data_IF_692542669164
#
_entry.id   IF_692542669164
#
_cell.length_a   1.000
_cell.length_b   1.000
_cell.length_c   1.000
_cell.angle_alpha   90.00
_cell.angle_beta   90.00
_cell.angle_gamma   90.00
#
_symmetry.space_group_name_H-M   'P 1'
#
loop_
_entity.id
_entity.type
_entity.pdbx_description
1 polymer ?
#
# COMPACT_ATOMS: atom_id res chain seq x y z
N UNK A 1 -2.98 8.76 -5.01
CA UNK A 1 -1.76 8.93 -4.76
C UNK A 1 -2.02 9.88 -3.10
N UNK A 2 -1.64 8.98 -1.86
CA UNK A 2 -1.79 9.66 -0.61
C UNK A 2 -0.23 9.10 -0.03
N UNK A 3 0.51 9.93 0.33
CA UNK A 3 1.74 10.04 1.72
C UNK A 3 1.64 8.92 2.69
N UNK A 4 3.01 8.05 3.11
CA UNK A 4 2.55 7.24 4.51
C UNK A 4 2.42 8.61 5.06
N UNK A 5 2.52 9.28 5.12
CA UNK A 5 1.97 10.47 6.28
C UNK A 5 2.32 11.68 5.94
N UNK A 6 1.42 12.52 6.17
CA UNK A 6 0.93 14.18 5.82
C UNK A 6 1.37 15.05 7.14
N UNK A 7 2.56 15.55 7.01
CA UNK A 7 3.06 16.60 8.19
C UNK A 7 2.96 15.80 9.14
N UNK A 8 3.26 14.53 9.32
CA UNK A 8 3.55 13.79 10.53
C UNK A 8 2.46 13.15 10.68
N UNK A 9 1.56 13.38 10.38
CA UNK A 9 -0.19 12.58 10.57
C UNK A 9 0.12 11.68 10.01
N UNK A 10 -0.47 9.99 10.37
CA UNK A 10 -0.18 8.46 9.85
C UNK A 10 -1.68 8.50 9.68
N UNK A 11 -2.07 7.79 8.59
CA UNK A 11 -3.14 7.00 7.82
C UNK A 11 -4.75 6.85 8.78
N UNK A 12 -3.66 6.26 10.13
CA UNK A 12 -4.80 6.15 10.97
C UNK A 12 -5.12 7.18 11.82
N UNK A 13 -4.96 7.96 11.80
CA UNK A 13 -5.36 9.35 12.51
C UNK A 13 -6.98 9.93 11.80
N UNK A 14 -7.46 10.10 12.70
CA UNK A 14 -9.21 10.72 12.30
C UNK A 14 -9.53 12.06 11.51
N UNK A 15 -8.53 12.98 11.59
CA UNK A 15 -7.90 13.27 10.51
C UNK A 15 -8.48 13.17 8.70
N UNK A 16 -8.17 11.96 8.55
CA UNK A 16 -8.36 11.48 7.33
C UNK A 16 -9.55 10.81 6.90
N UNK A 17 -10.33 10.52 8.38
CA UNK A 17 -11.31 10.02 8.48
C UNK A 17 -12.75 10.57 7.01
N UNK A 18 -12.59 11.29 6.32
CA UNK A 18 -13.49 12.15 5.28
C UNK A 18 -12.58 11.33 3.98
N UNK A 19 -12.02 11.51 3.75
CA UNK A 19 -10.79 11.02 2.87
C UNK A 19 -11.04 9.73 2.25
N UNK A 20 -11.15 8.68 3.81
CA UNK A 20 -11.48 7.67 3.65
C UNK A 20 -12.70 6.65 3.31
N UNK A 21 -13.64 7.98 3.77
CA UNK A 21 -15.26 7.73 3.35
C UNK A 21 -15.43 8.26 1.90
N UNK A 22 -14.69 9.11 1.11
CA UNK A 22 -14.77 9.76 -0.22
C UNK A 22 -14.23 8.57 -1.26
N UNK A 23 -12.77 8.09 -0.98
CA UNK A 23 -12.62 7.09 -1.42
C UNK A 23 -13.08 6.17 -1.43
N UNK A 24 -13.44 5.18 -0.49
CA UNK A 24 -15.04 4.13 -0.31
C UNK A 24 -16.17 4.20 -1.01
N UNK A 25 -16.59 5.70 -1.01
CA UNK A 25 -17.98 5.77 -2.08
C UNK A 25 -17.52 5.77 -3.70
N UNK A 26 -16.03 5.91 -4.02
CA UNK A 26 -15.43 6.07 -5.12
C UNK A 26 -15.42 4.50 -5.64
N UNK A 27 -15.25 3.82 -4.64
CA UNK A 27 -14.79 2.42 -4.69
C UNK A 27 -13.03 2.70 -5.13
N UNK A 28 -12.59 3.37 -5.05
CA UNK A 28 -10.80 4.29 -5.19
C UNK A 28 -9.85 2.64 -5.24
N UNK A 29 -9.02 3.01 -6.25
CA UNK A 29 -7.36 2.13 -6.08
C UNK A 29 -6.56 3.22 -5.59
N UNK A 30 -6.72 3.39 -4.30
CA UNK A 30 -5.69 4.25 -3.74
C UNK A 30 -4.04 3.69 -3.60
N UNK A 31 -3.01 4.33 -4.20
CA UNK A 31 -1.97 4.09 -4.22
C UNK A 31 -1.40 4.69 -2.97
N UNK A 32 -0.49 4.08 -1.69
CA UNK A 32 -0.47 5.03 -0.82
C UNK A 32 1.19 4.76 -1.13
N UNK A 33 1.72 6.03 -0.95
CA UNK A 33 3.31 6.15 -1.29
C UNK A 33 4.15 6.51 -0.18
N UNK A 34 5.33 5.62 -0.15
CA UNK A 34 6.17 6.00 1.31
C UNK A 34 6.86 7.45 0.70
N UNK A 35 6.73 8.31 1.77
CA UNK A 35 7.52 9.32 2.01
C UNK A 35 8.68 9.23 3.35
N UNK A 36 9.46 10.01 4.10
CA UNK A 36 9.98 9.99 5.07
C UNK A 36 9.38 10.11 6.54
N UNK A 37 9.70 9.77 7.47
CA UNK A 37 9.29 10.20 9.20
C UNK A 37 9.71 11.29 9.17
N UNK A 38 8.81 11.71 10.15
CA UNK A 38 9.02 12.95 11.17
C UNK A 38 10.61 12.59 11.40
N UNK A 39 11.79 13.69 11.56
CA UNK A 39 12.90 13.47 12.24
C UNK A 39 13.93 12.36 11.71
N UNK A 40 13.25 12.02 10.12
CA UNK A 40 14.55 11.00 9.86
C UNK A 40 15.95 11.70 9.57
N UNK A 41 16.29 13.21 9.69
CA UNK A 41 17.60 13.54 9.38
C UNK A 41 18.53 12.81 10.84
N UNK A 42 17.76 12.26 11.83
CA UNK A 42 18.60 11.57 12.81
C UNK A 42 18.64 10.17 12.76
N UNK A 43 18.12 9.54 12.06
CA UNK A 43 17.85 8.07 11.75
C UNK A 43 18.33 7.97 10.29
N UNK A 44 18.24 8.52 9.17
CA UNK A 44 18.88 8.07 8.30
C UNK A 44 20.30 7.51 7.98
N UNK A 45 20.80 8.49 9.05
CA UNK A 45 22.44 7.95 9.12
C UNK A 45 23.62 8.53 7.96
N UNK A 46 23.25 9.48 7.23
CA UNK A 46 23.48 9.89 6.06
C UNK A 46 23.30 9.05 4.90
N UNK A 47 22.50 8.75 5.02
CA UNK A 47 22.01 7.25 3.85
C UNK A 47 21.24 7.92 3.07
N UNK A 48 20.74 7.49 1.65
CA UNK A 48 19.58 7.80 1.16
C UNK A 48 18.33 7.99 1.67
N UNK A 49 16.89 8.12 2.26
CA UNK A 49 15.95 7.99 2.80
C UNK A 49 15.23 6.52 2.03
N UNK A 50 14.86 6.53 0.44
CA UNK A 50 14.61 5.41 0.30
C UNK A 50 15.32 3.86 0.33
N UNK A 51 16.63 3.94 1.21
CA UNK A 51 16.65 2.99 1.60
C UNK A 51 16.13 1.56 3.14
N UNK A 52 16.54 2.95 3.89
CA UNK A 52 15.63 2.27 5.04
C UNK A 52 13.82 3.08 5.56
N UNK A 53 14.71 4.50 5.39
CA UNK A 53 13.71 5.37 5.89
C UNK A 53 12.10 5.21 5.05
N UNK A 54 12.09 5.01 3.96
CA UNK A 54 10.97 5.19 3.45
C UNK A 54 9.78 3.85 3.81
N UNK A 55 11.08 2.19 3.73
CA UNK A 55 10.26 1.08 3.87
C UNK A 55 9.60 1.05 5.82
N UNK A 56 10.30 1.50 6.55
CA UNK A 56 9.88 1.77 7.98
C UNK A 56 8.86 2.63 8.34
N UNK A 57 8.80 3.94 7.33
CA UNK A 57 7.40 4.76 7.32
C UNK A 57 6.52 4.11 6.85
N UNK A 58 6.28 3.08 6.09
CA UNK A 58 5.31 2.81 5.22
C UNK A 58 4.85 1.82 5.40
N UNK A 59 5.60 0.68 6.55
CA UNK A 59 5.37 -0.10 7.28
C UNK A 59 4.57 0.75 8.35
N UNK A 60 5.02 1.51 9.35
CA UNK A 60 4.36 2.24 10.70
C UNK A 60 2.92 3.01 9.71
N UNK A 61 3.02 3.50 9.12
CA UNK A 61 1.70 3.95 8.46
C UNK A 61 0.24 2.71 8.06
N UNK A 62 1.02 1.77 7.56
CA UNK A 62 -0.14 0.59 7.38
C UNK A 62 -0.37 0.37 7.85
N UNK A 63 0.85 -0.50 9.47
CA UNK A 63 0.36 -0.80 10.43
C UNK A 63 -0.73 -0.43 11.07
N UNK A 64 -0.40 1.42 11.31
CA UNK A 64 -1.60 2.11 12.27
C UNK A 64 -2.83 2.15 10.95
N UNK A 65 -3.09 2.63 10.03
CA UNK A 65 -4.40 2.12 8.95
C UNK A 65 -4.88 1.13 9.46
N UNK A 66 -4.33 -0.62 9.20
CA UNK A 66 -4.79 -1.59 9.86
C UNK A 66 -5.66 -1.46 11.18
N UNK A 67 -4.79 -1.23 12.20
CA UNK A 67 -5.13 -1.02 13.36
C UNK A 67 -5.96 -0.25 14.13
N UNK A 68 -5.88 1.10 13.20
CA UNK A 68 -7.16 2.09 13.51
C UNK A 68 -8.47 1.37 12.53
N UNK A 69 -8.38 0.30 12.12
CA UNK A 69 -9.61 -0.48 11.62
C UNK A 69 -10.32 0.45 10.35
N UNK A 70 -9.45 1.24 9.87
CA UNK A 70 -9.73 1.95 8.55
C UNK A 70 -10.41 1.26 7.02
N UNK A 71 -9.47 -0.05 6.65
CA UNK A 71 -9.79 -1.20 6.33
C UNK A 71 -11.21 -2.03 6.27
N UNK A 72 -11.28 -2.15 7.95
CA UNK A 72 -12.95 -2.57 8.00
C UNK A 72 -14.25 -1.61 7.84
N UNK A 73 -13.99 -0.31 8.52
CA UNK A 73 -14.65 0.62 7.64
C UNK A 73 -15.15 1.16 6.34
N UNK A 74 -14.11 0.84 5.85
CA UNK A 74 -14.11 1.39 4.37
C UNK A 74 -13.39 0.25 3.34
N UNK A 75 -14.36 -1.14 3.77
CA UNK A 75 -13.87 -1.85 2.54
C UNK A 75 -14.16 -1.84 1.02
N UNK A 76 -14.63 -0.89 0.60
CA UNK A 76 -14.83 -1.09 -1.11
C UNK A 76 -13.53 -0.29 -1.88
N UNK A 77 -13.10 0.77 -1.01
CA UNK A 77 -11.48 1.25 -1.83
C UNK A 77 -10.61 0.01 -2.04
N UNK A 78 -9.82 0.19 -2.30
CA UNK A 78 -8.65 -0.49 -2.83
C UNK A 78 -7.21 0.01 -2.69
N UNK A 79 -6.54 -0.43 -1.65
CA UNK A 79 -5.27 0.53 -1.15
C UNK A 79 -4.32 -0.67 -1.54
N UNK A 80 -2.95 0.09 -2.33
CA UNK A 80 -2.41 -0.76 -3.04
C UNK A 80 -0.88 0.05 -2.21
N UNK A 81 -0.06 -0.95 -1.84
CA UNK A 81 0.59 -0.76 -0.81
C UNK A 81 2.08 -1.05 -2.08
N UNK A 82 2.72 0.02 -2.34
CA UNK A 82 4.06 -0.28 -3.45
C UNK A 82 5.72 -0.83 -2.09
N UNK A 83 6.51 -1.50 -3.27
CA UNK A 83 7.64 -1.76 -2.64
C UNK A 83 7.69 -3.36 -2.20
N UNK A 84 6.53 -4.27 -2.35
CA UNK A 84 6.02 -5.31 -1.76
C UNK A 84 5.52 -5.06 -0.10
N UNK A 85 4.70 -3.86 -0.24
CA UNK A 85 3.89 -3.89 1.39
C UNK A 85 5.52 -3.47 2.25
N UNK A 86 6.22 -3.18 2.22
CA UNK A 86 7.82 -2.85 2.87
C UNK A 86 8.17 -4.23 3.40
N UNK A 87 8.18 -3.94 5.15
CA UNK A 87 8.47 -4.82 5.90
C UNK A 87 7.15 -5.69 6.64
N UNK A 88 6.00 -5.01 6.19
CA UNK A 88 5.08 -5.77 6.42
C UNK A 88 4.88 -7.57 6.91
N UNK A 89 4.88 -7.96 5.60
CA UNK A 89 4.92 -9.50 5.90
C UNK A 89 6.16 -10.10 7.15
N UNK A 90 6.98 -9.02 6.94
CA UNK A 90 8.00 -9.71 8.17
C UNK A 90 7.87 -9.65 9.61
N UNK A 91 7.12 -8.50 10.17
CA UNK A 91 6.66 -8.11 10.90
C UNK A 91 5.44 -8.77 11.44
N UNK A 92 4.40 -9.49 10.79
CA UNK A 92 3.06 -9.77 10.50
C UNK A 92 2.64 -10.58 12.06
N UNK A 93 3.59 -11.51 12.83
CA UNK A 93 3.39 -12.41 14.17
C UNK A 93 3.76 -11.35 14.97
N UNK A 94 4.56 -10.48 15.05
CA UNK A 94 5.23 -9.10 15.82
C UNK A 94 3.82 -8.13 16.17
N UNK A 95 3.50 -7.81 14.89
CA UNK A 95 2.41 -7.01 15.08
C UNK A 95 1.19 -7.15 15.70
N UNK A 96 0.83 -8.46 15.20
CA UNK A 96 -0.48 -9.31 15.81
C UNK A 96 -0.17 -9.77 17.29
N UNK A 97 0.65 -10.33 17.40
CA UNK A 97 1.16 -10.25 19.15
C UNK A 97 0.78 -8.88 20.25
N UNK A 98 1.35 -7.83 19.69
CA UNK A 98 0.76 -6.69 20.23
C UNK A 98 -0.16 -5.79 19.69
N UNK A 99 -0.91 -6.00 18.86
CA UNK A 99 -2.63 -5.53 18.33
C UNK A 99 -3.23 -5.99 19.00
N UNK A 100 -3.25 -7.25 19.64
CA UNK A 100 -4.65 -8.23 20.05
C UNK A 100 -5.88 -7.29 20.99
N UNK A 101 -7.26 -7.08 20.42
CA UNK A 101 -8.27 -6.47 20.54
C UNK A 101 -8.40 -5.35 19.38
N UNK A 102 -7.35 -4.62 18.91
CA UNK A 102 -7.30 -3.72 18.21
C UNK A 102 -7.73 -4.14 16.52
N UNK A 103 -8.45 -2.97 15.82
CA UNK A 103 -8.83 -3.47 14.66
C UNK A 103 -10.11 -4.38 14.02
N UNK A 104 -9.93 -5.68 14.67
CA UNK A 104 -11.23 -6.43 14.56
C UNK A 104 -10.76 -7.87 13.46
N UNK A 105 -9.89 -7.18 13.16
CA UNK A 105 -8.96 -8.32 12.27
C UNK A 105 -8.06 -9.03 12.50
N UNK A 106 -7.74 -10.05 11.66
CA UNK A 106 -6.37 -10.96 12.41
C UNK A 106 -5.46 -10.06 10.66
N UNK A 107 -4.09 -9.95 11.50
CA UNK A 107 -3.20 -9.04 10.95
C UNK A 107 -3.09 -9.86 9.40
N UNK A 108 -3.29 -11.41 9.27
CA UNK A 108 -3.34 -12.00 7.66
C UNK A 108 -4.49 -11.34 7.45
N UNK A 109 -5.92 -11.27 7.91
CA UNK A 109 -6.72 -10.74 6.90
C UNK A 109 -6.52 -9.82 6.39
N UNK A 110 -6.01 -8.90 7.40
CA UNK A 110 -5.71 -7.26 6.54
C UNK A 110 -4.39 -7.68 5.56
N UNK A 111 -4.02 -8.07 5.37
CA UNK A 111 -2.40 -8.40 4.92
C UNK A 111 -3.49 -8.74 2.94
N UNK A 112 -4.09 -9.74 3.60
CA UNK A 112 -5.11 -10.04 2.01
C UNK A 112 -6.17 -9.60 1.59
N UNK A 113 -6.58 -8.36 2.45
CA UNK A 113 -7.48 -7.80 1.96
C UNK A 113 -6.64 -6.45 0.79
N UNK A 114 -5.15 -5.91 1.18
CA UNK A 114 -4.52 -5.18 0.61
C UNK A 114 -3.56 -5.20 -0.63
N UNK A 115 -3.78 -4.57 -1.77
CA UNK A 115 -3.31 -4.90 -2.85
C UNK A 115 -1.32 -4.04 -2.38
N UNK A 116 -0.38 -4.76 -3.20
CA UNK A 116 0.91 -4.75 -3.40
C UNK A 116 1.44 -4.77 -4.89
N UNK A 117 2.09 -3.64 -4.77
CA UNK A 117 3.33 -3.82 -6.46
C UNK A 117 4.47 -4.45 -5.83
N UNK A 118 5.07 -4.45 -7.05
CA UNK A 118 6.57 -5.40 -6.89
C UNK A 118 7.80 -4.06 -7.15
N UNK A 119 7.42 -3.13 -6.76
CA UNK A 119 8.65 -2.45 -6.87
C UNK A 119 9.60 -1.97 -6.07
N UNK A 120 10.75 -1.57 -7.04
CA UNK A 120 12.16 -2.17 -6.09
C UNK A 120 12.89 -3.38 -6.53
N UNK A 121 13.02 -4.29 -5.49
CA UNK A 121 14.09 -5.13 -5.77
C UNK A 121 13.75 -6.59 -4.80
N UNK A 122 12.40 -6.94 -5.26
CA UNK A 122 11.69 -7.73 -4.22
C UNK A 122 11.85 -9.58 -4.25
N UNK A 123 12.74 -9.80 -5.33
CA UNK A 123 13.02 -11.29 -5.58
C UNK A 123 14.94 -11.35 -4.77
N UNK A 124 15.12 -12.28 -4.74
CA UNK A 124 14.08 -13.75 -4.82
C UNK A 124 13.38 -13.74 -3.39
N UNK A 125 13.77 -12.82 -2.19
CA UNK A 125 12.95 -12.99 -0.87
C UNK A 125 11.91 -12.02 -0.28
N UNK A 126 11.95 -11.16 -0.47
CA UNK A 126 10.46 -10.46 -0.40
C UNK A 126 9.07 -11.05 -0.85
N UNK A 127 9.09 -10.67 -2.02
CA UNK A 127 8.02 -11.31 -3.01
C UNK A 127 7.20 -12.87 -2.89
N UNK A 128 8.02 -13.64 -2.19
CA UNK A 128 7.92 -15.27 -2.17
C UNK A 128 6.95 -14.93 -0.42
N UNK A 129 7.80 -13.92 0.44
CA UNK A 129 7.42 -14.21 1.67
C UNK A 129 6.16 -13.34 1.94
N UNK A 130 6.04 -12.19 0.77
CA UNK A 130 4.39 -11.74 0.77
C UNK A 130 3.49 -12.58 0.27
N UNK A 131 3.84 -13.22 -1.18
CA UNK A 131 2.62 -14.05 -1.36
C UNK A 131 2.28 -15.30 -0.48
N UNK A 132 3.01 -15.94 0.61
CA UNK A 132 2.71 -16.77 1.45
C UNK A 132 1.99 -15.95 2.50
N UNK A 133 2.66 -14.90 2.82
CA UNK A 133 1.50 -14.10 4.18
C UNK A 133 -0.03 -13.53 3.45
N UNK A 134 0.12 -13.27 2.50
CA UNK A 134 -1.02 -11.87 1.76
C UNK A 134 -1.93 -13.14 0.66
N UNK A 135 -1.24 -14.51 0.17
CA UNK A 135 -1.52 -14.48 -1.10
C UNK A 135 -1.19 -14.06 -2.46
N UNK A 136 -1.34 -14.54 -3.61
CA UNK A 136 -0.84 -14.40 -4.55
C UNK A 136 -2.14 -13.49 -5.32
N UNK A 137 -3.34 -13.38 -5.22
CA UNK A 137 -4.50 -12.49 -5.80
C UNK A 137 -4.39 -11.15 -5.99
N UNK A 138 -3.64 -10.42 -5.22
CA UNK A 138 -3.59 -8.63 -4.89
C UNK A 138 -2.28 -7.98 -5.16
N UNK A 139 -1.27 -9.18 -5.50
CA UNK A 139 -0.19 -8.31 -6.38
C UNK A 139 -0.03 -8.07 -8.14
N UNK A 140 0.28 -6.65 -7.77
CA UNK A 140 0.53 -6.36 -9.71
C UNK A 140 2.12 -6.14 -9.72
N UNK A 141 2.20 -5.97 -10.75
CA UNK A 141 3.72 -5.55 -11.21
C UNK A 141 3.68 -3.90 -11.45
N UNK A 142 4.81 -3.42 -10.63
CA UNK A 142 5.42 -1.53 -10.24
C UNK A 142 6.56 -1.61 -10.34
N UNK A 143 7.03 -0.71 -11.50
CA UNK A 143 8.22 -0.53 -12.03
C UNK A 143 9.25 0.56 -10.74
N UNK A 144 8.70 1.56 -10.38
CA UNK A 144 8.99 2.65 -9.95
C UNK A 144 9.64 3.63 -11.07
N UNK A 145 9.73 3.65 -12.18
CA UNK A 145 10.16 4.56 -13.15
C UNK A 145 9.60 5.84 -12.91
N UNK A 146 11.15 6.60 -13.39
CA UNK A 146 11.31 7.91 -13.25
C UNK A 146 12.09 8.31 -11.91
N UNK A 147 11.88 7.09 -11.20
CA UNK A 147 13.16 6.93 -9.78
C UNK A 147 13.85 6.06 -10.09
N UNK A 148 13.61 5.16 -10.65
CA UNK A 148 14.24 3.80 -11.46
C UNK A 148 14.76 3.85 -12.26
N UNK A 149 15.89 4.05 -12.34
CA UNK A 149 16.72 4.20 -13.60
C UNK A 149 16.71 2.72 -14.76
N UNK A 150 16.13 2.95 -15.76
CA UNK A 150 15.53 2.64 -17.27
C UNK A 150 16.42 1.20 -17.16
N UNK A 151 18.01 0.94 -16.65
CA UNK A 151 18.46 -0.29 -16.95
C UNK A 151 18.09 -1.18 -15.01
N UNK A 152 17.97 -0.31 -13.85
CA UNK A 152 17.37 -0.88 -13.03
C UNK A 152 16.02 -1.60 -13.28
N UNK A 153 14.99 -0.86 -14.13
CA UNK A 153 13.25 -1.17 -14.70
C UNK A 153 14.05 -2.21 -15.48
N UNK A 154 14.76 -2.67 -16.17
CA UNK A 154 15.47 -3.34 -17.27
C UNK A 154 16.06 -4.89 -15.91
N UNK A 155 16.56 -4.52 -15.54
CA UNK A 155 17.06 -5.70 -14.47
C UNK A 155 16.07 -6.30 -13.46
N UNK A 156 15.07 -5.43 -13.27
CA UNK A 156 13.78 -5.97 -12.12
C UNK A 156 13.03 -6.85 -13.09
N UNK A 157 12.33 -6.51 -14.55
CA UNK A 157 11.86 -7.21 -15.48
C UNK A 157 12.21 -8.61 -15.89
N UNK A 158 13.68 -8.71 -16.13
CA UNK A 158 14.34 -9.79 -16.07
C UNK A 158 14.54 -10.76 -14.99
N UNK A 159 14.18 -10.01 -13.71
CA UNK A 159 14.52 -11.38 -12.37
C UNK A 159 13.27 -11.40 -11.64
N UNK A 160 12.01 -10.79 -13.00
CA UNK A 160 10.70 -11.27 -12.79
C UNK A 160 10.49 -12.50 -13.77
N UNK A 161 10.91 -12.22 -14.98
CA UNK A 161 10.75 -13.43 -15.87
C UNK A 161 11.70 -14.49 -15.42
N UNK A 162 12.62 -14.54 -14.37
CA UNK A 162 13.59 -15.93 -14.55
C UNK A 162 13.43 -15.97 -12.84
N UNK A 163 12.68 -16.09 -12.35
CA UNK A 163 11.97 -16.03 -10.83
C UNK A 163 11.17 -17.64 -10.84
N UNK A 164 11.06 -18.37 -10.07
CA UNK A 164 10.34 -19.41 -10.21
C UNK A 164 9.09 -19.39 -9.90
N UNK A 165 8.16 -19.90 -10.91
CA UNK A 165 6.51 -19.61 -10.55
C UNK A 165 5.67 -19.08 -9.27
N UNK A 166 5.10 -18.69 -9.07
CA UNK A 166 4.14 -18.49 -7.87
C UNK A 166 3.08 -19.55 -7.95
N UNK A 167 2.98 -19.70 -6.74
CA UNK A 167 1.23 -20.73 -6.51
C UNK A 167 0.38 -20.28 -7.78
N UNK A 168 -0.34 -20.99 -8.41
CA UNK A 168 -1.15 -21.09 -8.75
C UNK A 168 -1.44 -20.23 -10.32
N UNK A 169 -0.05 -19.57 -10.83
CA UNK A 169 0.53 -19.20 -11.97
C UNK A 169 1.53 -19.81 -12.88
N UNK A 170 1.63 -19.27 -13.86
CA UNK A 170 2.58 -19.80 -14.96
C UNK A 170 4.25 -19.18 -14.63
N UNK A 171 3.88 -17.82 -14.13
CA UNK A 171 4.83 -16.94 -14.26
C UNK A 171 4.87 -15.68 -13.80
N UNK A 172 5.80 -15.22 -12.48
CA UNK A 172 5.02 -13.90 -11.80
C UNK A 172 4.43 -12.74 -13.09
N UNK A 173 5.27 -12.43 -14.44
CA UNK A 173 4.55 -11.69 -14.93
C UNK A 173 3.27 -12.18 -15.23
N UNK A 174 2.87 -13.32 -15.64
CA UNK A 174 1.31 -13.82 -16.06
C UNK A 174 0.35 -13.39 -14.69
N UNK A 175 0.91 -13.66 -13.55
CA UNK A 175 0.05 -13.44 -11.99
C UNK A 175 -0.36 -11.88 -12.02
N UNK A 176 0.88 -11.05 -12.56
CA UNK A 176 0.36 -9.75 -12.40
C UNK A 176 -0.26 -9.03 -13.28
N UNK A 177 0.07 -9.50 -14.19
CA UNK A 177 -0.86 -8.97 -15.71
C UNK A 177 -2.06 -9.14 -15.61
N UNK A 178 -2.79 -10.55 -14.90
CA UNK A 178 -3.69 -11.10 -14.97
C UNK A 178 -4.41 -9.64 -13.72
N UNK A 179 -3.48 -9.71 -12.64
CA UNK A 179 -4.11 -9.49 -11.11
C UNK A 179 -4.28 -7.76 -11.64
N UNK A 180 -3.90 -6.93 -12.48
CA UNK A 180 -3.69 -5.36 -12.76
C UNK A 180 -4.60 -5.30 -13.67
N UNK A 181 -5.02 -6.02 -14.79
CA UNK A 181 -6.72 -6.36 -15.49
C UNK A 181 -7.92 -6.17 -14.33
N UNK A 182 -8.08 -7.28 -13.22
CA UNK A 182 -8.82 -7.14 -12.43
C UNK A 182 -9.03 -6.36 -11.63
N UNK A 183 -7.43 -5.38 -11.03
CA UNK A 183 -7.88 -4.30 -10.78
C UNK A 183 -8.10 -2.83 -11.06
N UNK A 184 -8.32 -2.94 -12.81
CA UNK A 184 -8.37 -1.80 -13.32
C UNK A 184 -10.18 -1.66 -13.88
N UNK A 185 -10.07 -3.12 -13.81
CA UNK A 185 -11.10 -3.46 -14.94
C UNK A 185 -12.88 -3.02 -14.25
N UNK A 186 -12.63 -2.62 -12.62
CA UNK A 186 -13.77 -2.44 -11.61
C UNK A 186 -13.99 -1.37 -11.90
N UNK A 187 -15.30 -0.62 -11.91
CA UNK A 187 -15.72 0.51 -12.21
C UNK A 187 -15.56 1.97 -11.34
N UNK A 188 -14.95 2.59 -10.97
CA UNK A 188 -15.07 3.45 -9.82
C UNK A 188 -16.05 4.18 -10.12
N UNK A 189 -16.93 4.19 -8.93
CA UNK A 189 -18.38 5.21 -8.72
C UNK A 189 -18.33 6.50 -9.05
N UNK A 190 -19.33 7.08 -10.00
CA UNK A 190 -19.29 8.60 -10.70
C UNK A 190 -19.55 9.31 -9.34
N UNK A 191 -18.56 10.50 -9.27
CA UNK A 191 -19.42 11.01 -8.65
C UNK A 191 -20.46 12.02 -8.82
N UNK A 192 -21.82 11.99 -7.65
CA UNK A 192 -22.75 12.81 -8.13
C UNK A 192 -22.10 14.55 -8.07
N UNK A 193 -22.72 14.82 -8.97
CA UNK A 193 -22.75 16.48 -8.87
C UNK A 193 -22.45 17.05 -7.09
N UNK A 194 -21.21 17.65 -7.03
CA UNK A 194 -20.78 17.97 -5.73
C UNK A 194 -22.12 19.41 -5.86
N UNK A 195 -22.61 18.85 -4.30
CA UNK A 195 -24.01 19.79 -3.71
C UNK A 195 -23.41 21.01 -2.84
N UNK A 196 -22.70 22.22 -3.34
CA UNK A 196 -22.15 23.10 -3.07
C UNK A 196 -22.73 23.49 -1.70
N UNK A 197 -22.31 23.42 -0.61
CA UNK A 197 -22.70 23.56 1.02
C UNK A 197 -22.75 25.14 0.99
N UNK A 198 -23.91 26.03 0.59
CA UNK A 198 -24.03 27.05 1.09
C UNK A 198 -23.48 27.69 1.85
N UNK A 199 -22.44 28.48 1.76
CA UNK A 199 -21.70 29.11 2.77
C UNK A 199 -22.64 30.23 2.98
N UNK A 200 -23.38 30.41 3.85
CA UNK A 200 -24.64 31.42 4.12
C UNK A 200 -23.66 32.60 5.20
N UNK A 201 -22.74 33.22 4.32
CA UNK A 201 -22.45 34.21 4.91
C UNK A 201 -23.78 35.12 5.87
N UNK A 202 -23.42 34.79 6.72
CA UNK A 202 -24.33 35.40 7.90
C UNK A 202 -23.26 37.14 8.40
N UNK A 203 -23.66 38.19 7.77
CA UNK A 203 -22.74 39.38 8.40
C UNK A 203 -23.08 39.65 9.73
N UNK A 204 -22.56 39.66 10.40
CA UNK A 204 -22.40 40.54 11.66
C UNK A 204 -21.18 41.59 11.86
#
# INVERSE_FOLDING_TARGET
>A
MLESNIDGHYLGDALFETVWAEQNAQRAVLLVHPTSPVGWQRTALGRPRPMLEFMFDSTRSNTDLVFAGVLRRYSDMRVLMPHSGAALAFFGDRVELFGQGEGGASWRDAMRALWFDTAGTPLPIQLPVLADVAGTAHIVYGSDSCLTLAAGVDAHLASIDAAAPPPGASSWRELTSRNADRLLAQPIARCGPCRGAGISARNR
#
